data_IF_613429581547
#
_entry.id   IF_613429581547
#
_cell.length_a   1.000
_cell.length_b   1.000
_cell.length_c   1.000
_cell.angle_alpha   90.00
_cell.angle_beta   90.00
_cell.angle_gamma   90.00
#
_symmetry.space_group_name_H-M   'P 1'
#
loop_
_entity.id
_entity.type
_entity.pdbx_description
1 polymer ?
#
# COMPACT_ATOMS: atom_id res chain seq x y z
N UNK A 1 69.48 32.29 -8.95
CA UNK A 1 69.06 33.20 -7.63
C UNK A 1 67.74 33.21 -7.73
N UNK A 2 66.99 32.93 -6.36
CA UNK A 2 65.75 32.89 -5.87
C UNK A 2 64.56 33.23 -7.06
N UNK A 3 63.91 31.77 -6.68
CA UNK A 3 62.69 31.62 -5.70
C UNK A 3 61.90 32.20 -5.72
N UNK A 4 60.09 31.83 -6.01
CA UNK A 4 59.37 32.20 -5.23
C UNK A 4 58.09 31.79 -5.88
N UNK A 5 57.40 30.61 -5.05
CA UNK A 5 55.69 30.14 -4.94
C UNK A 5 54.76 30.38 -6.08
N UNK A 6 54.06 29.00 -6.85
CA UNK A 6 53.02 28.44 -5.59
C UNK A 6 52.36 28.91 -5.18
N UNK A 7 50.79 28.68 -5.85
CA UNK A 7 50.00 28.87 -4.88
C UNK A 7 48.43 28.36 -5.90
N UNK A 8 48.57 27.23 -6.91
CA UNK A 8 47.23 26.87 -6.64
C UNK A 8 46.40 26.80 -5.21
N UNK A 9 45.17 27.47 -5.36
CA UNK A 9 43.73 27.80 -4.21
C UNK A 9 43.17 26.53 -4.47
N UNK A 10 43.08 25.48 -4.00
CA UNK A 10 42.00 24.45 -3.93
C UNK A 10 40.74 25.59 -3.26
N UNK A 11 39.79 25.63 -4.11
CA UNK A 11 38.78 25.63 -3.10
C UNK A 11 37.51 24.54 -3.07
N UNK A 12 38.24 23.70 -1.75
CA UNK A 12 37.28 22.85 -0.85
C UNK A 12 35.93 23.51 -0.66
N UNK A 13 35.69 23.11 -1.04
CA UNK A 13 33.94 23.81 -0.68
C UNK A 13 33.30 22.76 0.95
N UNK A 14 33.64 23.64 1.47
CA UNK A 14 33.00 22.91 2.68
C UNK A 14 32.02 22.64 2.86
N UNK A 15 31.60 21.11 2.73
CA UNK A 15 30.86 20.04 2.79
C UNK A 15 30.47 19.97 4.03
N UNK A 16 29.13 20.53 5.09
CA UNK A 16 29.30 20.05 6.50
C UNK A 16 29.55 18.67 6.58
N UNK A 17 30.32 18.14 7.76
CA UNK A 17 30.13 16.43 7.66
C UNK A 17 28.93 15.86 7.97
N UNK A 18 29.13 14.95 7.39
CA UNK A 18 28.52 13.90 7.02
C UNK A 18 28.05 12.88 8.28
N UNK A 19 27.06 12.94 9.13
CA UNK A 19 26.74 12.74 10.26
C UNK A 19 27.48 10.98 10.55
N UNK A 20 27.38 10.40 11.80
CA UNK A 20 27.75 9.17 12.14
C UNK A 20 26.66 8.28 11.94
N UNK A 21 27.78 6.89 11.00
CA UNK A 21 26.63 6.10 10.51
C UNK A 21 25.57 5.63 11.69
N UNK A 22 26.01 5.52 12.76
CA UNK A 22 25.37 5.13 13.88
C UNK A 22 23.79 5.95 14.69
N UNK A 23 24.26 7.74 14.02
CA UNK A 23 23.00 7.93 14.05
C UNK A 23 21.97 8.35 13.13
N UNK A 24 22.47 7.91 11.98
CA UNK A 24 21.72 7.78 10.44
C UNK A 24 20.98 6.48 11.12
N UNK A 25 21.76 5.19 11.33
CA UNK A 25 20.77 4.19 11.79
C UNK A 25 20.24 4.33 12.62
N UNK A 26 20.08 4.91 13.76
CA UNK A 26 19.04 5.34 14.56
C UNK A 26 18.48 6.23 14.59
N UNK A 27 17.80 6.96 13.43
CA UNK A 27 16.72 7.83 12.94
C UNK A 27 16.25 7.17 11.97
N UNK A 28 16.67 6.73 10.85
CA UNK A 28 16.23 5.45 10.16
C UNK A 28 15.27 4.26 10.80
N UNK A 29 15.89 3.73 12.20
CA UNK A 29 15.09 2.74 12.93
C UNK A 29 13.73 3.74 13.44
N UNK A 30 14.21 4.82 14.41
CA UNK A 30 13.08 5.70 14.60
C UNK A 30 11.83 5.95 13.45
N UNK A 31 11.90 6.53 12.33
CA UNK A 31 10.90 6.67 11.28
C UNK A 31 10.50 5.35 11.09
N UNK A 32 11.07 4.38 10.73
CA UNK A 32 10.47 3.39 10.49
C UNK A 32 9.37 2.64 11.81
N UNK A 33 9.96 3.07 13.24
CA UNK A 33 8.81 2.61 14.67
C UNK A 33 7.86 3.69 14.68
N UNK A 34 7.51 4.81 13.53
CA UNK A 34 6.74 5.44 13.90
C UNK A 34 5.24 5.38 13.58
N UNK A 35 4.71 5.92 14.21
CA UNK A 35 3.06 5.85 13.81
C UNK A 35 2.60 5.69 11.88
N UNK A 36 3.19 6.51 11.67
CA UNK A 36 2.95 6.73 9.86
C UNK A 36 3.52 5.13 9.12
N UNK A 37 4.39 4.46 9.86
CA UNK A 37 4.66 2.77 9.63
C UNK A 37 4.15 1.55 10.55
N UNK A 38 3.58 2.11 11.32
CA UNK A 38 2.82 1.23 12.02
C UNK A 38 1.67 0.20 11.48
N UNK A 39 0.88 0.58 10.31
CA UNK A 39 0.22 0.10 9.64
C UNK A 39 0.34 -0.35 8.51
N UNK A 40 1.78 -0.82 8.12
CA UNK A 40 2.08 -1.21 6.75
C UNK A 40 3.75 -1.75 7.52
N UNK A 41 4.18 -3.22 7.92
CA UNK A 41 5.02 -4.07 7.51
C UNK A 41 5.72 -3.83 6.58
N UNK A 42 5.46 -4.17 5.64
CA UNK A 42 5.84 -4.12 4.27
C UNK A 42 6.96 -2.98 3.61
N UNK A 43 6.00 -1.62 4.34
CA UNK A 43 6.78 -0.36 3.78
C UNK A 43 7.93 -0.41 4.81
N UNK A 44 7.58 -0.73 6.25
CA UNK A 44 8.63 -0.69 6.85
C UNK A 44 9.91 -1.67 6.73
N UNK A 45 9.64 -2.73 6.65
CA UNK A 45 10.80 -3.70 5.68
C UNK A 45 11.35 -3.12 4.69
N UNK A 46 10.30 -2.08 3.58
CA UNK A 46 11.34 -1.34 2.56
C UNK A 46 12.10 -0.03 2.95
N UNK A 47 11.81 0.54 3.89
CA UNK A 47 12.46 1.42 4.74
C UNK A 47 14.25 1.02 5.17
N UNK A 48 13.87 0.16 5.91
CA UNK A 48 14.64 -0.91 7.06
C UNK A 48 15.77 -1.30 5.64
N UNK A 49 15.10 -2.29 4.69
CA UNK A 49 16.08 -2.75 3.70
C UNK A 49 16.89 -1.57 2.76
N UNK A 50 16.54 -0.55 2.77
CA UNK A 50 17.24 0.54 1.80
C UNK A 50 17.90 1.41 2.99
N UNK A 51 17.52 1.57 3.98
CA UNK A 51 18.33 2.30 5.12
C UNK A 51 19.32 1.55 5.46
N UNK A 52 19.33 0.17 5.36
CA UNK A 52 20.25 -0.67 6.07
C UNK A 52 21.08 -1.17 5.25
N UNK A 53 21.27 -1.28 3.96
CA UNK A 53 21.81 -0.93 2.87
C UNK A 53 23.11 0.16 2.45
N UNK A 54 21.93 1.28 2.15
CA UNK A 54 22.87 2.93 2.43
C UNK A 54 23.70 2.96 3.16
N UNK A 55 23.85 2.58 4.18
CA UNK A 55 24.85 2.37 4.98
C UNK A 55 25.99 1.48 5.59
N UNK A 56 26.00 0.91 4.59
CA UNK A 56 27.14 0.24 4.12
C UNK A 56 28.49 0.47 3.64
N UNK A 57 29.84 0.26 4.42
CA UNK A 57 31.05 0.87 3.19
C UNK A 57 30.72 0.63 1.75
N UNK A 58 31.00 1.30 0.59
CA UNK A 58 30.66 1.35 -0.89
C UNK A 58 29.38 1.15 -1.22
N UNK A 59 28.49 1.90 -0.24
CA UNK A 59 26.88 1.69 -1.02
C UNK A 59 26.73 1.50 -2.66
N UNK A 60 26.39 0.24 -2.70
CA UNK A 60 26.21 -0.21 -4.23
C UNK A 60 25.08 0.54 -4.90
N UNK A 61 24.47 0.81 -5.89
CA UNK A 61 23.15 1.13 -6.22
C UNK A 61 22.55 0.32 -6.18
N UNK A 62 21.21 0.83 -5.23
CA UNK A 62 19.88 -0.08 -4.79
C UNK A 62 19.68 -0.37 -6.05
N UNK A 63 19.47 -1.57 -6.71
CA UNK A 63 18.53 -1.48 -7.66
C UNK A 63 17.01 -2.27 -6.97
N UNK A 64 15.73 -1.73 -8.47
CA UNK A 64 14.57 -1.97 -8.26
C UNK A 64 14.21 -3.86 -8.36
N UNK A 65 15.25 -4.53 -8.68
CA UNK A 65 15.30 -5.53 -8.67
C UNK A 65 15.24 -6.61 -7.81
N UNK A 66 16.16 -5.88 -7.09
CA UNK A 66 16.70 -6.21 -5.69
C UNK A 66 15.89 -6.19 -4.70
N UNK A 67 14.88 -5.06 -4.37
CA UNK A 67 14.11 -4.71 -3.77
C UNK A 67 12.73 -5.63 -3.96
N UNK A 68 12.39 -5.75 -5.20
CA UNK A 68 11.46 -6.65 -5.47
C UNK A 68 11.31 -8.05 -4.87
N UNK A 69 12.85 -8.83 -5.17
CA UNK A 69 12.84 -9.89 -4.76
C UNK A 69 13.13 -10.07 -2.82
N UNK A 70 13.84 -8.90 -2.64
CA UNK A 70 14.24 -9.27 -0.90
C UNK A 70 12.99 -8.89 -0.10
N UNK A 71 12.16 -7.59 -0.69
CA UNK A 71 11.21 -7.12 0.33
C UNK A 71 10.13 -7.57 -0.46
N UNK A 72 9.54 -7.63 -1.90
CA UNK A 72 8.52 -8.20 -1.98
C UNK A 72 8.70 -9.91 -2.34
N UNK A 73 9.54 -10.44 -2.08
CA UNK A 73 9.17 -11.45 -2.15
C UNK A 73 8.61 -12.43 -3.85
N UNK A 74 9.00 -11.22 -4.85
CA UNK A 74 9.11 -11.55 -6.43
C UNK A 74 10.56 -12.50 -6.75
N UNK A 75 10.53 -13.86 -7.67
CA UNK A 75 11.24 -14.49 -8.21
C UNK A 75 12.15 -13.32 -8.65
N UNK A 76 13.36 -14.35 -9.39
CA UNK A 76 14.60 -13.80 -9.64
C UNK A 76 14.04 -13.38 -11.07
N UNK A 77 13.86 -13.82 -11.61
CA UNK A 77 13.08 -13.50 -13.46
C UNK A 77 12.10 -12.51 -13.38
N UNK A 78 11.54 -11.71 -11.87
CA UNK A 78 10.55 -10.60 -11.86
C UNK A 78 11.07 -9.55 -12.60
N UNK A 79 9.84 -9.02 -13.72
CA UNK A 79 10.20 -7.63 -14.59
C UNK A 79 9.56 -6.58 -14.07
N UNK A 80 10.35 -5.69 -14.30
CA UNK A 80 10.37 -4.66 -13.73
C UNK A 80 9.42 -3.51 -14.80
N UNK A 81 9.00 -3.97 -15.95
CA UNK A 81 8.51 -3.35 -16.67
C UNK A 81 6.90 -3.57 -16.70
N UNK A 82 6.50 -4.96 -16.35
CA UNK A 82 4.98 -5.83 -16.30
C UNK A 82 4.86 -5.23 -14.68
N UNK A 83 5.26 -5.51 -13.38
CA UNK A 83 4.88 -5.11 -12.29
C UNK A 83 5.97 -3.91 -11.67
N UNK A 84 4.39 -2.92 -11.17
CA UNK A 84 5.61 -1.92 -10.79
C UNK A 84 5.27 -1.69 -9.19
N UNK A 85 4.94 -3.10 -8.37
CA UNK A 85 4.78 -2.86 -7.03
C UNK A 85 6.11 -1.93 -5.82
N UNK A 86 7.35 -2.06 -6.60
CA UNK A 86 8.44 -1.52 -6.19
C UNK A 86 8.25 0.30 -5.78
N UNK A 87 7.92 0.56 -7.69
CA UNK A 87 7.66 1.87 -7.89
C UNK A 87 6.84 2.96 -7.02
N UNK A 88 5.43 1.79 -7.23
CA UNK A 88 3.82 2.62 -6.13
C UNK A 88 4.60 2.31 -4.87
N UNK A 89 5.21 1.04 -4.13
CA UNK A 89 5.42 1.24 -2.87
C UNK A 89 6.47 2.46 -2.25
N UNK A 90 7.10 2.95 -3.23
CA UNK A 90 8.86 3.56 -3.20
C UNK A 90 7.85 4.59 -3.09
N UNK A 91 7.18 5.66 -3.83
CA UNK A 91 6.12 6.89 -3.85
C UNK A 91 5.31 7.14 -2.64
N UNK A 92 4.70 5.86 -2.25
CA UNK A 92 4.02 5.93 -0.36
C UNK A 92 5.32 6.30 0.66
N UNK A 93 6.11 5.38 0.51
CA UNK A 93 7.42 5.04 1.31
C UNK A 93 8.05 6.95 1.46
N UNK A 94 8.33 7.39 0.32
CA UNK A 94 8.48 8.86 0.36
C UNK A 94 7.71 10.04 0.81
N UNK A 95 6.61 10.06 0.65
CA UNK A 95 5.40 10.48 1.48
C UNK A 95 5.26 10.46 2.25
N UNK A 96 5.81 9.03 2.97
CA UNK A 96 5.18 8.68 4.45
C UNK A 96 6.25 9.22 5.55
N UNK A 97 7.55 9.49 4.75
CA UNK A 97 9.11 9.76 5.14
C UNK A 97 8.67 11.40 5.24
N UNK A 98 8.44 11.96 4.37
CA UNK A 98 7.87 13.32 4.39
C UNK A 98 6.90 13.58 5.65
N UNK A 99 5.66 13.12 5.47
CA UNK A 99 4.76 13.14 6.61
C UNK A 99 5.21 13.12 8.23
N UNK A 100 6.20 11.81 8.07
CA UNK A 100 6.62 11.84 9.19
C UNK A 100 7.72 13.25 10.13
N UNK A 101 8.63 13.93 8.87
CA UNK A 101 9.24 15.00 9.23
C UNK A 101 8.53 16.09 9.58
N UNK A 102 7.65 15.92 9.10
CA UNK A 102 6.42 17.44 9.01
C UNK A 102 5.14 17.34 10.33
N UNK A 103 5.60 16.51 11.01
CA UNK A 103 4.88 16.11 12.44
C UNK A 103 5.52 15.09 13.56
N UNK A 104 5.41 14.22 13.48
CA UNK A 104 6.64 13.72 14.56
C UNK A 104 7.95 13.77 14.87
N UNK A 105 8.28 14.25 13.68
CA UNK A 105 10.29 14.16 13.32
C UNK A 105 10.31 15.87 13.05
N UNK A 106 9.53 16.71 13.38
CA UNK A 106 9.81 18.16 13.41
C UNK A 106 10.81 18.67 14.21
N UNK A 107 11.37 17.93 15.41
CA UNK A 107 12.12 18.26 16.17
C UNK A 107 13.77 18.21 15.72
N UNK A 108 13.33 17.04 14.87
CA UNK A 108 14.36 15.89 14.12
C UNK A 108 15.69 16.75 13.51
N UNK A 109 16.80 16.83 14.23
CA UNK A 109 18.25 17.70 13.59
C UNK A 109 18.70 17.45 12.42
N UNK A 110 18.61 16.13 12.03
CA UNK A 110 19.03 15.56 10.72
C UNK A 110 17.34 14.79 10.16
N UNK A 111 17.67 14.99 8.46
CA UNK A 111 15.84 14.77 8.13
C UNK A 111 17.26 14.04 6.88
N UNK A 112 16.37 12.61 6.14
CA UNK A 112 16.77 12.22 5.69
C UNK A 112 15.80 11.79 3.91
N UNK A 113 15.86 12.01 2.74
CA UNK A 113 14.54 11.64 1.79
C UNK A 113 15.41 10.62 1.16
N UNK A 114 14.28 10.17 0.18
CA UNK A 114 14.37 9.00 -1.02
C UNK A 114 14.24 9.76 -2.23
N UNK A 115 15.74 10.56 -3.60
CA UNK A 115 14.94 11.05 -4.28
C UNK A 115 14.22 10.11 -5.57
N UNK A 116 13.70 11.14 -6.26
CA UNK A 116 13.26 10.35 -7.40
C UNK A 116 14.33 9.69 -8.66
N UNK A 117 13.94 8.40 -8.98
CA UNK A 117 14.85 7.42 -10.04
C UNK A 117 15.95 6.96 -9.08
N UNK A 118 15.71 6.95 -7.96
CA UNK A 118 17.12 6.27 -7.05
C UNK A 118 16.12 5.86 -6.07
N UNK A 119 16.94 4.86 -5.27
CA UNK A 119 16.07 4.29 -3.77
C UNK A 119 17.09 4.90 -2.61
N UNK A 120 18.57 5.27 -3.03
CA UNK A 120 19.11 5.75 -1.98
C UNK A 120 18.58 6.59 -1.11
N UNK A 121 18.86 6.64 0.72
CA UNK A 121 18.55 7.43 1.38
C UNK A 121 19.59 8.80 1.31
N UNK A 122 19.48 10.37 1.38
CA UNK A 122 19.85 10.92 1.46
C UNK A 122 19.97 11.92 2.34
N UNK A 123 21.15 12.25 3.18
CA UNK A 123 20.43 12.56 4.54
C UNK A 123 21.43 13.91 4.65
N UNK A 124 20.74 15.36 5.18
CA UNK A 124 20.84 16.58 5.50
C UNK A 124 20.36 16.82 7.01
N UNK A 125 21.43 18.08 7.68
CA UNK A 125 20.83 18.89 8.67
C UNK A 125 20.02 19.56 8.47
N UNK A 126 19.11 19.40 9.47
CA UNK A 126 18.28 20.53 9.59
C UNK A 126 18.47 21.91 10.26
N UNK A 127 18.73 23.05 9.08
CA UNK A 127 19.24 24.15 10.04
C UNK A 127 17.71 24.57 10.84
N UNK A 128 17.94 24.61 12.52
CA UNK A 128 16.64 25.72 13.09
C UNK A 128 15.66 26.31 12.18
N UNK A 129 14.46 26.93 12.30
CA UNK A 129 13.92 27.77 11.89
C UNK A 129 13.59 28.52 13.06
N UNK A 130 14.66 30.39 12.56
CA UNK A 130 14.67 30.99 13.18
C UNK A 130 13.04 31.36 13.88
N UNK A 131 12.37 31.16 15.21
CA UNK A 131 11.35 31.14 16.24
C UNK A 131 10.87 32.85 15.68
N UNK A 132 10.08 32.87 15.30
CA UNK A 132 9.30 33.76 15.47
C UNK A 132 9.30 34.64 16.85
N UNK A 133 9.72 35.34 17.20
CA UNK A 133 10.00 36.19 18.33
C UNK A 133 9.64 37.63 18.18
N UNK A 134 9.11 38.13 18.56
CA UNK A 134 8.77 39.62 18.24
C UNK A 134 9.54 39.81 20.04
N UNK A 135 10.48 40.24 19.83
CA UNK A 135 10.88 40.94 20.91
C UNK A 135 11.33 42.45 19.95
N UNK A 136 10.53 43.25 20.63
CA UNK A 136 10.86 44.58 21.13
C UNK A 136 11.77 44.68 21.75
N UNK A 137 12.94 45.20 21.78
CA UNK A 137 13.41 46.25 22.51
C UNK A 137 14.23 47.70 21.53
N UNK A 138 14.04 48.57 21.89
CA UNK A 138 14.62 49.86 21.77
C UNK A 138 15.79 49.86 21.89
N UNK A 139 16.84 49.92 20.98
CA UNK A 139 18.03 50.85 21.79
C UNK A 139 18.99 51.09 20.17
N UNK A 140 18.94 52.33 19.30
CA UNK A 140 20.37 53.00 18.62
C UNK A 140 21.23 53.00 19.54
N UNK A 141 22.44 53.16 19.04
CA UNK A 141 23.13 53.80 17.76
C UNK A 141 23.64 53.28 16.89
N UNK A 142 24.33 53.43 15.24
CA UNK A 142 24.61 54.78 14.77
C UNK A 142 25.16 54.18 13.44
N UNK A 143 24.74 55.64 12.55
CA UNK A 143 24.71 55.22 10.84
C UNK A 143 26.15 54.61 10.17
N UNK A 144 26.08 54.02 9.37
CA UNK A 144 27.05 53.94 8.33
C UNK A 144 26.34 53.86 6.75
N UNK A 145 26.92 54.59 5.89
CA UNK A 145 26.13 55.37 4.58
C UNK A 145 25.42 53.77 4.13
N UNK A 146 24.16 54.30 3.11
CA UNK A 146 23.73 54.32 1.98
C UNK A 146 23.86 52.79 1.46
N UNK A 147 23.18 51.59 1.72
CA UNK A 147 23.25 50.64 0.81
C UNK A 147 22.03 50.78 -0.53
N UNK A 148 22.15 50.14 -1.19
CA UNK A 148 21.32 50.47 -2.87
C UNK A 148 19.54 50.31 -2.28
N UNK A 149 18.59 50.56 -3.08
CA UNK A 149 17.21 50.62 -2.61
C UNK A 149 16.76 49.01 -2.85
N UNK A 150 16.48 48.24 -2.17
CA UNK A 150 16.21 46.99 -2.00
C UNK A 150 14.51 47.00 -2.99
N UNK A 151 14.85 46.37 -3.94
CA UNK A 151 13.78 46.37 -4.99
C UNK A 151 12.24 45.23 -3.94
N UNK A 152 11.68 45.85 -3.55
CA UNK A 152 10.67 45.02 -3.02
C UNK A 152 10.20 44.19 -4.52
N UNK A 153 9.80 42.95 -3.77
CA UNK A 153 9.03 41.46 -4.65
C UNK A 153 7.97 42.19 -4.80
N UNK A 154 7.62 42.10 -6.43
CA UNK A 154 6.60 42.42 -6.89
C UNK A 154 4.95 42.09 -6.33
N UNK A 155 4.63 42.20 -5.93
CA UNK A 155 3.51 42.03 -5.55
C UNK A 155 2.53 40.79 -6.22
N UNK A 156 3.00 40.79 -7.35
CA UNK A 156 2.06 40.42 -8.63
C UNK A 156 2.63 38.58 -8.10
N UNK A 157 3.40 38.04 -7.18
CA UNK A 157 4.20 36.76 -7.28
C UNK A 157 3.05 36.19 -5.82
N UNK A 158 2.60 36.71 -4.92
CA UNK A 158 1.51 36.60 -4.13
C UNK A 158 0.19 36.17 -4.54
N UNK A 159 0.14 36.83 -5.82
CA UNK A 159 -1.66 36.67 -6.27
C UNK A 159 -1.29 35.66 -7.27
N UNK A 160 0.39 34.98 -7.68
CA UNK A 160 0.09 33.63 -8.61
C UNK A 160 0.21 32.83 -7.20
N UNK A 161 0.48 32.96 -6.08
CA UNK A 161 0.55 31.89 -5.01
C UNK A 161 -1.08 31.75 -4.67
N UNK A 162 -1.57 32.61 -4.67
CA UNK A 162 -3.40 32.84 -4.27
C UNK A 162 -4.10 31.94 -5.05
N UNK A 163 -4.08 32.02 -6.12
CA UNK A 163 -4.65 31.36 -7.35
C UNK A 163 -4.21 30.15 -8.01
N UNK A 164 -2.63 29.73 -7.63
CA UNK A 164 -2.42 28.20 -7.47
C UNK A 164 -3.48 27.35 -6.76
N UNK A 165 -3.31 27.65 -5.27
CA UNK A 165 -3.93 27.44 -3.82
C UNK A 165 -5.05 27.73 -4.26
N UNK A 166 -6.48 28.78 -4.93
CA UNK A 166 -7.56 28.43 -5.23
C UNK A 166 -7.67 27.78 -5.61
N UNK A 167 -7.22 27.26 -7.07
CA UNK A 167 -7.23 26.38 -8.33
C UNK A 167 -7.03 25.09 -7.52
N UNK A 168 -6.21 24.79 -6.69
CA UNK A 168 -6.18 23.39 -5.89
C UNK A 168 -7.29 23.14 -5.24
N UNK A 169 -7.74 24.14 -4.17
CA UNK A 169 -8.62 23.78 -3.45
C UNK A 169 -10.14 23.75 -4.14
N UNK A 170 -10.22 24.31 -5.67
CA UNK A 170 -11.49 24.15 -6.36
C UNK A 170 -11.24 22.72 -7.27
N UNK A 171 -9.86 21.89 -7.32
CA UNK A 171 -9.64 20.87 -7.51
C UNK A 171 -9.82 19.82 -7.22
N UNK A 172 -9.42 19.94 -5.82
CA UNK A 172 -9.93 18.97 -4.38
C UNK A 172 -11.62 19.13 -4.19
N UNK A 173 -11.62 20.28 -4.15
CA UNK A 173 -13.18 20.07 -3.70
C UNK A 173 -14.33 18.98 -4.89
N UNK A 174 -13.94 19.72 -6.56
CA UNK A 174 -14.22 18.73 -7.21
C UNK A 174 -13.80 17.19 -7.44
N UNK A 175 -12.85 16.72 -7.04
CA UNK A 175 -12.37 15.30 -6.98
C UNK A 175 -13.33 15.06 -5.64
N UNK A 176 -13.46 15.50 -4.14
CA UNK A 176 -14.34 15.25 -3.65
C UNK A 176 -15.77 14.83 -4.19
N UNK A 177 -16.51 15.53 -4.55
CA UNK A 177 -17.75 15.80 -5.47
C UNK A 177 -17.63 14.60 -6.26
N UNK A 178 -16.76 14.44 -6.76
CA UNK A 178 -16.92 13.22 -7.78
C UNK A 178 -17.19 11.78 -7.52
N UNK A 179 -16.24 11.69 -6.22
CA UNK A 179 -15.99 10.73 -4.89
C UNK A 179 -16.73 10.50 -4.40
N UNK A 180 -17.80 11.59 -4.02
CA UNK A 180 -18.83 11.18 -3.42
C UNK A 180 -20.35 10.79 -4.27
N UNK A 181 -20.38 11.28 -5.22
CA UNK A 181 -20.98 11.12 -6.34
C UNK A 181 -20.71 9.66 -6.98
N UNK A 182 -19.83 9.26 -7.15
CA UNK A 182 -19.37 8.13 -7.35
C UNK A 182 -20.08 6.58 -6.26
N UNK A 183 -19.94 7.00 -5.33
CA UNK A 183 -19.98 6.28 -3.56
C UNK A 183 -21.18 5.91 -3.80
N UNK A 184 -22.30 7.47 -4.13
CA UNK A 184 -23.78 7.69 -3.82
C UNK A 184 -24.38 6.71 -5.53
N UNK A 185 -23.63 6.67 -6.63
CA UNK A 185 -24.31 5.45 -7.69
C UNK A 185 -23.49 4.52 -7.55
N UNK A 186 -23.07 3.83 -6.83
CA UNK A 186 -22.22 2.47 -6.12
C UNK A 186 -23.24 1.86 -5.44
N UNK A 187 -24.09 2.99 -4.40
CA UNK A 187 -24.94 1.86 -3.52
C UNK A 187 -26.36 1.54 -4.33
N UNK A 188 -26.16 0.34 -4.77
CA UNK A 188 -27.31 -0.58 -5.31
C UNK A 188 -28.62 -0.74 -4.42
N UNK A 189 -27.99 -0.56 -2.82
CA UNK A 189 -29.28 -0.40 -1.93
C UNK A 189 -29.69 0.79 -1.52
N UNK A 190 -29.53 1.62 -1.81
CA UNK A 190 -30.27 3.31 -1.74
C UNK A 190 -31.48 3.27 -1.89
N UNK A 191 -32.22 2.63 -3.01
CA UNK A 191 -33.70 2.02 -3.32
C UNK A 191 -34.30 1.57 -2.22
N UNK A 192 -33.80 0.89 -1.39
CA UNK A 192 -34.22 -0.51 -0.86
C UNK A 192 -33.52 -0.13 0.93
N UNK A 193 -33.93 0.34 1.64
CA UNK A 193 -33.38 0.71 3.15
C UNK A 193 -33.18 -0.54 3.62
N UNK A 194 -34.43 -1.06 4.36
CA UNK A 194 -34.94 -2.60 4.85
C UNK A 194 -33.81 -3.39 4.40
N UNK A 195 -33.40 -3.57 3.25
CA UNK A 195 -32.44 -4.69 2.95
C UNK A 195 -30.69 -4.07 3.01
N UNK A 196 -30.78 -2.47 3.07
CA UNK A 196 -29.41 -2.13 3.36
C UNK A 196 -29.22 -2.37 4.90
N UNK A 197 -30.13 -1.98 5.57
CA UNK A 197 -29.79 -1.93 6.90
C UNK A 197 -30.16 -3.54 7.42
N UNK A 198 -30.22 -4.49 7.07
CA UNK A 198 -30.15 -5.88 6.97
C UNK A 198 -29.04 -6.48 7.07
N UNK A 199 -28.43 -6.21 5.47
CA UNK A 199 -26.72 -6.28 4.93
C UNK A 199 -25.71 -6.00 6.19
N UNK A 200 -26.53 -4.64 6.54
CA UNK A 200 -25.62 -3.48 7.40
C UNK A 200 -24.88 -4.27 8.82
N UNK A 201 -26.38 -4.49 9.76
CA UNK A 201 -26.82 -5.19 10.88
C UNK A 201 -25.88 -6.64 10.39
N UNK A 202 -26.03 -7.31 9.79
CA UNK A 202 -25.42 -8.82 9.31
C UNK A 202 -24.01 -8.57 9.03
N UNK A 203 -23.54 -7.81 8.69
CA UNK A 203 -21.93 -7.83 8.30
C UNK A 203 -21.27 -7.40 9.96
N UNK A 204 -21.89 -6.46 10.77
CA UNK A 204 -21.49 -6.22 11.99
C UNK A 204 -21.51 -7.04 12.67
N UNK A 205 -22.27 -8.25 12.68
CA UNK A 205 -22.39 -9.12 13.68
C UNK A 205 -20.95 -9.83 13.53
N UNK A 206 -20.14 -10.20 13.20
CA UNK A 206 -18.97 -10.85 12.83
C UNK A 206 -18.11 -9.99 12.02
N UNK A 207 -16.49 -10.26 12.80
CA UNK A 207 -15.25 -9.84 11.94
C UNK A 207 -15.27 -9.68 10.90
N UNK A 208 -15.57 -11.21 9.83
CA UNK A 208 -15.28 -11.77 8.53
C UNK A 208 -16.98 -11.98 8.19
N UNK A 209 -16.86 -11.86 6.92
CA UNK A 209 -18.07 -12.99 5.98
C UNK A 209 -17.18 -13.97 5.07
N UNK A 210 -17.63 -14.76 5.35
CA UNK A 210 -17.19 -15.59 4.37
C UNK A 210 -18.43 -15.77 3.19
N UNK A 211 -18.08 -15.80 1.86
CA UNK A 211 -19.06 -16.18 0.61
C UNK A 211 -18.71 -17.88 0.05
N UNK A 212 -19.33 -18.94 0.22
CA UNK A 212 -19.16 -20.03 0.11
C UNK A 212 -20.08 -20.57 -1.32
N UNK A 213 -18.91 -20.22 -2.08
CA UNK A 213 -19.40 -20.93 -3.23
C UNK A 213 -19.80 -22.68 -3.39
N UNK A 214 -20.69 -22.69 -4.35
CA UNK A 214 -20.82 -24.58 -4.20
C UNK A 214 -20.36 -24.57 -6.00
N UNK A 215 -19.94 -26.43 -5.73
CA UNK A 215 -18.93 -27.19 -6.34
C UNK A 215 -19.62 -27.85 -7.30
N UNK A 216 -19.63 -26.71 -8.21
CA UNK A 216 -20.17 -27.58 -10.08
C UNK A 216 -19.10 -28.83 -10.50
N UNK A 217 -18.10 -29.10 -10.16
CA UNK A 217 -17.21 -30.30 -9.90
C UNK A 217 -17.92 -31.82 -9.91
N UNK A 218 -18.64 -31.71 -8.42
CA UNK A 218 -20.01 -32.79 -8.04
C UNK A 218 -20.61 -33.23 -9.25
N UNK A 219 -21.29 -31.90 -9.76
CA UNK A 219 -22.47 -32.29 -10.87
C UNK A 219 -22.20 -33.06 -11.96
N UNK A 220 -20.93 -32.24 -12.34
CA UNK A 220 -19.87 -33.27 -13.58
C UNK A 220 -19.43 -34.44 -13.06
N UNK A 221 -18.78 -34.28 -12.09
CA UNK A 221 -18.63 -35.70 -11.61
C UNK A 221 -20.26 -36.96 -11.46
N UNK A 222 -21.39 -36.56 -10.79
CA UNK A 222 -22.34 -37.19 -10.96
C UNK A 222 -22.71 -37.87 -12.13
N UNK A 223 -22.73 -36.52 -13.66
CA UNK A 223 -23.18 -36.97 -14.56
C UNK A 223 -22.46 -38.26 -15.35
N UNK A 224 -20.87 -37.90 -15.14
CA UNK A 224 -19.84 -38.75 -15.62
C UNK A 224 -20.02 -40.29 -14.86
N UNK A 225 -20.46 -39.99 -13.87
CA UNK A 225 -20.53 -41.67 -12.86
C UNK A 225 -21.92 -41.91 -13.17
N UNK A 226 -23.06 -41.49 -13.43
CA UNK A 226 -24.13 -42.13 -13.82
C UNK A 226 -24.71 -42.34 -12.26
N UNK A 227 -24.28 -41.56 -11.02
CA UNK A 227 -24.83 -42.38 -10.14
C UNK A 227 -24.63 -40.69 -9.29
N UNK A 228 -25.80 -40.48 -8.07
CA UNK A 228 -25.72 -39.23 -7.55
C UNK A 228 -24.43 -39.17 -6.72
N UNK A 229 -23.66 -38.36 -6.19
CA UNK A 229 -22.69 -38.25 -4.67
C UNK A 229 -23.16 -38.17 -3.47
N UNK A 230 -23.06 -38.79 -2.58
CA UNK A 230 -23.42 -38.34 -1.54
C UNK A 230 -22.79 -37.68 -0.54
N UNK A 231 -23.00 -36.84 0.78
CA UNK A 231 -22.65 -35.79 1.53
C UNK A 231 -21.34 -37.06 2.17
N UNK A 232 -21.73 -37.94 2.50
CA UNK A 232 -20.57 -38.30 3.50
C UNK A 232 -19.34 -38.51 2.53
N UNK A 233 -19.70 -39.03 1.22
CA UNK A 233 -18.84 -39.29 0.25
C UNK A 233 -17.86 -38.57 -0.47
N UNK A 234 -18.66 -36.96 -0.48
CA UNK A 234 -18.38 -36.02 -0.66
C UNK A 234 -17.49 -35.06 0.89
N UNK A 235 -17.42 -35.30 1.80
CA UNK A 235 -16.82 -35.02 3.20
C UNK A 235 -15.63 -36.00 3.05
N UNK A 236 -15.87 -36.94 2.67
CA UNK A 236 -14.67 -38.02 3.16
C UNK A 236 -13.84 -37.67 1.79
N UNK A 237 -13.79 -37.02 0.64
CA UNK A 237 -13.07 -37.27 -0.63
C UNK A 237 -13.38 -38.35 -1.28
N UNK A 238 -14.06 -39.52 -1.16
CA UNK A 238 -14.05 -40.39 -1.75
C UNK A 238 -14.78 -40.79 -2.92
N UNK A 239 -14.88 -39.30 -4.01
CA UNK A 239 -14.91 -39.02 -4.90
C UNK A 239 -13.97 -39.12 -6.16
N UNK A 240 -13.03 -39.32 -5.29
CA UNK A 240 -11.71 -39.19 -6.20
C UNK A 240 -11.24 -40.61 -6.06
N UNK A 241 -10.91 -41.32 -4.48
CA UNK A 241 -10.67 -42.52 -4.32
C UNK A 241 -11.38 -43.95 -4.52
N UNK A 242 -12.70 -43.95 -4.49
CA UNK A 242 -13.62 -44.83 -4.74
C UNK A 242 -13.64 -44.97 -6.49
N UNK A 243 -12.85 -44.70 -6.91
CA UNK A 243 -12.99 -44.79 -8.89
C UNK A 243 -12.17 -45.88 -9.36
N UNK A 244 -12.20 -46.91 -8.35
CA UNK A 244 -12.34 -48.68 -8.81
C UNK A 244 -12.93 -49.43 -9.61
N UNK A 245 -14.29 -48.91 -9.76
CA UNK A 245 -14.71 -49.49 -10.79
C UNK A 245 -14.67 -48.77 -11.93
N UNK A 246 -13.93 -47.54 -12.31
CA UNK A 246 -13.58 -46.81 -13.50
C UNK A 246 -12.27 -47.13 -14.32
N UNK A 247 -12.33 -46.82 -15.62
CA UNK A 247 -11.08 -47.25 -16.42
C UNK A 247 -10.08 -46.28 -16.22
N UNK A 248 -8.74 -46.41 -16.29
CA UNK A 248 -7.87 -45.17 -15.44
C UNK A 248 -7.80 -44.22 -16.38
N UNK A 249 -8.25 -43.96 -17.49
CA UNK A 249 -8.89 -42.47 -18.21
C UNK A 249 -9.94 -41.85 -17.96
N UNK A 250 -10.43 -42.13 -17.23
CA UNK A 250 -11.74 -42.07 -16.52
C UNK A 250 -11.32 -41.19 -15.22
N UNK A 251 -10.80 -42.17 -14.39
CA UNK A 251 -10.31 -41.54 -13.15
C UNK A 251 -9.06 -40.30 -13.46
N UNK A 252 -8.64 -40.26 -14.62
CA UNK A 252 -7.47 -38.99 -14.70
C UNK A 252 -8.77 -37.71 -15.12
N UNK A 253 -9.57 -38.18 -16.08
CA UNK A 253 -10.53 -36.59 -16.24
C UNK A 253 -11.34 -36.54 -14.89
N UNK A 254 -11.98 -37.32 -14.23
CA UNK A 254 -12.37 -36.89 -12.94
C UNK A 254 -11.42 -35.98 -11.99
N UNK A 255 -10.12 -36.63 -11.65
CA UNK A 255 -9.08 -35.75 -11.11
C UNK A 255 -8.84 -34.34 -11.53
N UNK A 256 -8.97 -34.55 -13.30
CA UNK A 256 -8.81 -33.25 -13.59
C UNK A 256 -9.86 -32.31 -13.98
N UNK A 257 -11.05 -32.76 -13.32
CA UNK A 257 -12.16 -32.03 -12.89
C UNK A 257 -12.83 -31.45 -11.81
N UNK A 258 -11.69 -32.02 -10.57
CA UNK A 258 -11.62 -31.67 -9.26
C UNK A 258 -10.49 -30.81 -9.30
N UNK A 259 -9.45 -30.97 -9.92
CA UNK A 259 -8.57 -29.91 -9.97
C UNK A 259 -8.93 -28.49 -10.54
N UNK A 260 -9.87 -28.59 -11.29
CA UNK A 260 -10.42 -27.08 -12.01
C UNK A 260 -10.76 -26.28 -10.83
N UNK A 261 -11.58 -26.52 -9.99
CA UNK A 261 -12.04 -25.91 -8.87
C UNK A 261 -13.62 -25.01 -9.49
N UNK A 262 -14.61 -25.84 -10.48
CA UNK A 262 -15.62 -25.24 -11.22
C UNK A 262 -16.53 -24.82 -10.59
N UNK A 263 -17.25 -23.90 -10.93
CA UNK A 263 -18.23 -23.04 -10.29
C UNK A 263 -19.50 -22.76 -12.02
N UNK A 264 -20.88 -22.20 -11.28
CA UNK A 264 -21.53 -22.35 -12.68
C UNK A 264 -21.52 -20.81 -12.80
N UNK A 265 -21.86 -20.45 -13.54
CA UNK A 265 -22.22 -18.41 -14.10
C UNK A 265 -23.17 -18.54 -13.21
N UNK A 266 -24.17 -18.62 -13.00
CA UNK A 266 -25.24 -18.70 -11.92
C UNK A 266 -25.04 -18.41 -10.85
N UNK A 267 -23.52 -19.21 -10.30
CA UNK A 267 -23.10 -18.88 -8.62
C UNK A 267 -22.31 -17.74 -8.76
N UNK A 268 -21.20 -17.66 -10.20
CA UNK A 268 -20.40 -16.48 -10.15
C UNK A 268 -21.63 -15.41 -10.00
N UNK A 269 -22.17 -14.93 -10.96
CA UNK A 269 -23.40 -14.24 -11.10
C UNK A 269 -23.57 -13.78 -9.47
N UNK A 270 -24.16 -14.62 -8.84
CA UNK A 270 -24.86 -14.31 -7.57
C UNK A 270 -23.53 -13.93 -6.63
N UNK A 271 -22.68 -14.55 -6.34
CA UNK A 271 -21.44 -14.35 -5.74
C UNK A 271 -20.86 -12.52 -6.44
N UNK A 272 -21.20 -12.36 -7.01
CA UNK A 272 -20.94 -10.44 -8.27
C UNK A 272 -21.93 -9.38 -7.20
N UNK A 273 -22.99 -10.33 -7.17
CA UNK A 273 -23.81 -8.97 -6.25
C UNK A 273 -23.94 -9.43 -4.80
N UNK A 274 -23.66 -10.24 -4.44
CA UNK A 274 -22.93 -9.97 -2.90
C UNK A 274 -21.87 -9.23 -2.73
N UNK A 275 -20.47 -9.53 -3.56
CA UNK A 275 -19.60 -8.58 -2.73
C UNK A 275 -19.87 -7.26 -3.47
N UNK A 276 -21.00 -7.00 -4.05
CA UNK A 276 -20.87 -5.40 -4.25
C UNK A 276 -21.67 -5.37 -2.89
N UNK A 277 -21.74 -5.75 -2.02
CA UNK A 277 -21.46 -5.65 -0.75
C UNK A 277 -20.47 -4.98 0.56
N UNK A 278 -19.09 -4.91 -0.29
CA UNK A 278 -18.04 -4.70 0.29
C UNK A 278 -18.24 -3.60 0.28
N UNK A 279 -19.17 -2.54 0.31
CA UNK A 279 -18.79 -1.05 0.95
C UNK A 279 -19.15 -1.09 2.27
N UNK A 280 -20.14 -2.26 2.97
CA UNK A 280 -20.64 -2.48 4.07
C UNK A 280 -19.87 -3.58 5.00
N UNK A 281 -19.39 -4.52 4.24
CA UNK A 281 -18.47 -5.55 4.82
C UNK A 281 -17.35 -5.40 5.26
N UNK A 282 -16.28 -5.05 5.74
CA UNK A 282 -14.86 -4.86 5.72
C UNK A 282 -13.75 -5.81 5.68
N UNK A 283 -13.95 -6.87 5.89
CA UNK A 283 -13.25 -8.18 5.36
C UNK A 283 -14.43 -9.31 4.73
N UNK A 284 -14.20 -9.12 3.29
CA UNK A 284 -14.92 -10.64 2.73
C UNK A 284 -14.34 -11.67 1.88
N UNK A 285 -14.81 -12.83 2.44
CA UNK A 285 -13.51 -14.01 1.70
C UNK A 285 -14.47 -15.06 0.73
N UNK A 286 -14.30 -14.84 -0.28
CA UNK A 286 -14.75 -15.84 -1.22
C UNK A 286 -13.96 -17.25 -0.79
N UNK A 287 -14.93 -18.43 -0.72
CA UNK A 287 -14.35 -19.75 -0.94
C UNK A 287 -15.36 -20.89 -1.43
N UNK A 288 -14.70 -21.89 -2.02
CA UNK A 288 -15.90 -22.92 -2.71
C UNK A 288 -15.87 -23.89 -1.07
N UNK A 289 -17.35 -24.21 -1.17
CA UNK A 289 -17.72 -25.63 -0.52
C UNK A 289 -16.56 -26.37 0.08
N UNK A 290 -16.19 -26.97 -0.89
CA UNK A 290 -14.79 -27.94 -1.51
C UNK A 290 -13.20 -27.73 0.21
N UNK A 291 -13.55 -26.67 0.13
CA UNK A 291 -12.84 -26.02 1.30
C UNK A 291 -13.06 -25.07 2.08
N UNK A 292 -14.06 -25.33 2.97
CA UNK A 292 -14.92 -24.82 3.64
C UNK A 292 -15.12 -25.31 4.92
N UNK A 293 -14.06 -25.04 6.19
CA UNK A 293 -13.78 -25.75 7.60
C UNK A 293 -15.34 -25.22 8.24
N UNK A 294 -16.07 -26.36 9.08
CA UNK A 294 -17.24 -26.26 9.79
C UNK A 294 -16.91 -25.14 11.12
N UNK A 295 -16.17 -25.39 10.98
CA UNK A 295 -15.90 -24.65 12.64
C UNK A 295 -15.79 -22.95 12.19
N UNK A 296 -15.54 -22.56 10.97
CA UNK A 296 -15.71 -21.08 10.80
C UNK A 296 -17.37 -20.69 10.77
N UNK A 297 -18.11 -21.38 10.74
CA UNK A 297 -19.52 -21.00 10.53
C UNK A 297 -19.76 -20.35 12.15
N UNK A 298 -19.42 -20.71 13.12
CA UNK A 298 -19.63 -20.22 14.43
C UNK A 298 -19.03 -19.23 14.91
N UNK A 299 -18.15 -18.88 14.06
CA UNK A 299 -17.13 -17.22 14.34
C UNK A 299 -17.36 -16.54 13.29
N UNK A 300 -17.74 -16.70 11.98
CA UNK A 300 -18.24 -15.77 11.14
C UNK A 300 -19.06 -15.69 10.55
N UNK A 301 -19.52 -14.72 9.93
CA UNK A 301 -21.02 -14.55 8.67
C UNK A 301 -20.71 -15.54 7.71
N UNK A 302 -21.92 -16.06 7.83
CA UNK A 302 -21.36 -17.19 6.17
C UNK A 302 -22.82 -16.57 4.99
N UNK A 303 -22.80 -16.86 4.45
CA UNK A 303 -23.14 -16.60 2.68
C UNK A 303 -22.93 -17.88 2.19
N UNK A 304 -24.20 -19.19 2.23
CA UNK A 304 -24.20 -19.89 1.40
C UNK A 304 -24.89 -20.01 0.09
N UNK A 305 -23.89 -19.80 -1.14
CA UNK A 305 -24.39 -20.05 -2.76
C UNK A 305 -25.37 -21.59 -2.96
N UNK A 306 -26.08 -21.69 -3.35
CA UNK A 306 -26.40 -22.85 -3.71
C UNK A 306 -27.32 -22.47 -4.75
N UNK A 307 -27.89 -23.18 -5.84
CA UNK A 307 -29.10 -23.65 -7.32
C UNK A 307 -30.01 -24.70 -6.35
N UNK A 308 -31.22 -24.63 -7.18
CA UNK A 308 -31.57 -26.13 -7.12
C UNK A 308 -31.29 -26.91 -8.05
N UNK A 309 -31.01 -28.41 -7.29
CA UNK A 309 -30.70 -29.15 -8.41
C UNK A 309 -32.18 -29.37 -9.50
#
# INVERSE_FOLDING_TARGET
>A
MAARSETVVDEEEAKAPLPELSVRRALIDRVAGSSHFARSARLRDFLLYVGHESLKPHAPEIHEQEIGVRVFGRSASYDRSQDNIVRVNATELRRRIETYFATEGVTEPLVFSIPRGGYLPVFRWRTAPAENTFHSSAEQPELPPSAPPVEALPASRIWLWVSVCGVLAIACGILLWQNYGLRKKTDLWAERPATAAFWTAFAQAAPQTDIVLPDASVSMSEEMRGKPLTLSDYLDRNYIHRSEEMTPERRQDLETIFNHNLVTLGDFHAAQQILNLAPIAPRLRLTLARFYEADSIKRDNVILIGGKK
#
